data_IF_191050155939
#
_entry.id   IF_191050155939
#
_cell.length_a   1.000
_cell.length_b   1.000
_cell.length_c   1.000
_cell.angle_alpha   90.00
_cell.angle_beta   90.00
_cell.angle_gamma   90.00
#
_symmetry.space_group_name_H-M   'P 1'
#
loop_
_entity.id
_entity.type
_entity.pdbx_description
1 polymer ?
#
# COMPACT_ATOMS: atom_id res chain seq x y z
N UNK A 1 -7.71 16.97 24.32
CA UNK A 1 -6.70 15.90 23.88
C UNK A 1 -7.16 14.79 24.75
N UNK A 2 -7.37 13.91 24.48
CA UNK A 2 -7.68 12.79 25.01
C UNK A 2 -6.88 11.59 25.73
N UNK A 3 -6.74 11.50 26.51
CA UNK A 3 -5.17 10.94 27.22
C UNK A 3 -5.42 9.15 27.26
N UNK A 4 -4.12 8.45 27.42
CA UNK A 4 -4.13 7.34 27.70
C UNK A 4 -4.50 6.66 28.86
N UNK A 5 -4.64 7.56 30.05
CA UNK A 5 -5.14 7.49 31.46
C UNK A 5 -6.58 7.48 31.37
N UNK A 6 -7.02 8.52 30.28
CA UNK A 6 -8.85 8.49 30.66
C UNK A 6 -9.21 6.87 29.69
N UNK A 7 -8.66 6.30 28.89
CA UNK A 7 -8.68 5.19 28.08
C UNK A 7 -8.73 3.81 29.23
N UNK A 8 -7.36 3.86 29.78
CA UNK A 8 -7.70 2.78 31.09
C UNK A 8 -8.61 2.94 32.06
N UNK A 9 -8.87 3.95 32.53
CA UNK A 9 -9.79 4.15 33.39
C UNK A 9 -11.25 3.78 32.74
N UNK A 10 -11.91 4.01 31.83
CA UNK A 10 -12.70 3.86 30.59
C UNK A 10 -12.86 2.37 30.65
N UNK A 11 -11.65 2.06 30.50
CA UNK A 11 -11.83 0.53 30.44
C UNK A 11 -11.43 -0.68 31.82
N UNK A 12 -10.98 -0.04 32.78
CA UNK A 12 -11.17 -0.77 34.44
C UNK A 12 -12.92 -0.56 34.67
N UNK A 13 -13.28 0.73 34.28
CA UNK A 13 -14.59 0.84 34.87
C UNK A 13 -16.03 0.40 33.97
N UNK A 14 -15.54 -0.17 32.41
CA UNK A 14 -16.65 -1.15 32.13
C UNK A 14 -16.40 -2.26 32.43
N UNK A 15 -15.04 -3.27 32.82
CA UNK A 15 -15.01 -4.39 33.03
C UNK A 15 -14.94 -4.68 34.87
N UNK A 16 -15.38 -3.49 35.37
CA UNK A 16 -16.17 -3.50 36.86
C UNK A 16 -17.87 -3.45 36.49
N UNK A 17 -18.00 -3.00 35.20
CA UNK A 17 -19.76 -2.59 34.92
C UNK A 17 -20.23 -3.97 34.84
N UNK A 18 -19.34 -4.80 33.82
CA UNK A 18 -19.70 -5.91 33.33
C UNK A 18 -19.40 -7.18 34.32
N UNK A 19 -18.20 -7.13 35.58
CA UNK A 19 -18.49 -8.21 36.50
C UNK A 19 -19.15 -7.57 37.87
N UNK A 20 -20.20 -6.88 37.68
CA UNK A 20 -21.65 -6.41 38.63
C UNK A 20 -22.40 -6.11 37.67
N UNK A 21 -22.94 -6.58 36.98
CA UNK A 21 -24.07 -7.15 35.94
C UNK A 21 -24.49 -5.96 35.54
N UNK A 22 -24.39 -4.71 35.57
CA UNK A 22 -24.97 -4.12 35.24
C UNK A 22 -25.06 -3.53 33.68
N UNK A 23 -25.59 -4.16 33.01
CA UNK A 23 -26.51 -3.72 32.02
C UNK A 23 -26.03 -2.04 30.94
N UNK A 24 -26.66 -1.52 31.37
CA UNK A 24 -27.40 0.26 31.56
C UNK A 24 -25.88 0.81 31.40
N UNK A 25 -24.99 0.13 32.51
CA UNK A 25 -24.16 1.39 32.69
C UNK A 25 -22.91 0.97 31.58
N UNK A 26 -22.78 -0.82 31.60
CA UNK A 26 -22.13 -1.08 30.46
C UNK A 26 -22.11 -0.58 28.91
N UNK A 27 -23.91 -0.55 28.20
CA UNK A 27 -24.27 0.05 27.56
C UNK A 27 -23.65 1.54 27.29
N UNK A 28 -24.06 2.53 28.03
CA UNK A 28 -23.21 3.86 28.22
C UNK A 28 -21.97 3.58 28.17
N UNK A 29 -21.18 2.86 28.87
CA UNK A 29 -19.94 2.85 29.10
C UNK A 29 -18.97 2.82 27.63
N UNK A 30 -20.18 1.69 26.85
CA UNK A 30 -19.54 1.54 25.45
C UNK A 30 -19.58 2.48 24.07
N UNK A 31 -20.95 3.15 24.56
CA UNK A 31 -20.43 4.18 23.88
C UNK A 31 -19.98 5.51 23.46
N UNK A 32 -19.49 5.96 25.21
CA UNK A 32 -18.20 6.71 25.47
C UNK A 32 -17.09 6.21 24.48
N UNK A 33 -16.68 4.69 24.81
CA UNK A 33 -15.56 4.00 24.62
C UNK A 33 -15.95 4.56 22.75
N UNK A 34 -16.93 3.92 22.15
CA UNK A 34 -16.74 4.22 20.69
C UNK A 34 -16.46 5.87 20.54
N UNK A 35 -17.31 6.69 21.06
CA UNK A 35 -16.58 7.77 20.93
C UNK A 35 -15.88 8.63 21.31
N UNK A 36 -14.85 8.43 22.18
CA UNK A 36 -13.66 8.40 22.79
C UNK A 36 -12.60 7.83 21.42
N UNK A 37 -12.64 6.96 20.95
CA UNK A 37 -12.29 6.00 19.81
C UNK A 37 -12.13 6.90 18.41
N UNK A 38 -13.08 7.47 18.34
CA UNK A 38 -13.58 7.97 16.96
C UNK A 38 -12.73 9.67 17.03
N UNK A 39 -12.46 10.04 18.28
CA UNK A 39 -12.17 11.79 18.76
C UNK A 39 -10.44 10.91 18.40
N UNK A 40 -9.99 10.16 19.14
CA UNK A 40 -8.48 9.22 19.12
C UNK A 40 -7.96 9.52 17.80
N UNK A 41 -9.30 8.77 17.18
CA UNK A 41 -8.70 8.28 15.42
C UNK A 41 -8.73 9.76 14.43
N UNK A 42 -9.61 10.61 14.54
CA UNK A 42 -8.99 11.95 14.12
C UNK A 42 -8.19 12.76 14.46
N UNK A 43 -7.40 12.60 15.44
CA UNK A 43 -6.05 13.27 15.88
C UNK A 43 -5.13 12.34 14.87
N UNK A 44 -5.37 11.64 14.23
CA UNK A 44 -4.28 10.37 13.59
C UNK A 44 -4.46 10.76 11.78
N UNK A 45 -3.09 10.50 11.35
CA UNK A 45 -2.88 10.48 10.07
C UNK A 45 -3.81 9.21 9.08
N UNK A 46 -4.88 9.42 8.36
CA UNK A 46 -6.10 8.45 7.66
C UNK A 46 -5.56 7.47 7.33
N UNK A 47 -4.18 7.01 6.75
CA UNK A 47 -3.31 6.00 6.92
C UNK A 47 -3.91 5.11 8.00
N UNK A 48 -2.99 5.50 9.33
CA UNK A 48 -3.20 4.82 10.56
C UNK A 48 -4.66 4.34 11.62
N UNK A 49 -5.65 5.83 10.79
CA UNK A 49 -7.01 5.52 11.26
C UNK A 49 -7.35 4.43 10.20
N UNK A 50 -7.27 4.25 8.98
CA UNK A 50 -7.49 2.78 8.44
C UNK A 50 -7.00 1.85 9.04
N UNK A 51 -5.51 1.65 9.26
CA UNK A 51 -4.66 0.34 10.18
C UNK A 51 -5.55 0.14 11.54
N UNK A 52 -6.20 1.15 11.92
CA UNK A 52 -6.80 0.65 13.43
C UNK A 52 -8.07 0.26 13.07
N UNK A 53 -8.59 0.47 12.21
CA UNK A 53 -10.03 0.38 11.93
C UNK A 53 -10.21 -1.07 11.55
N UNK A 54 -9.15 -1.45 10.43
CA UNK A 54 -9.02 -2.60 9.94
C UNK A 54 -8.58 -3.77 11.09
N UNK A 55 -7.77 -3.37 11.98
CA UNK A 55 -7.51 -4.44 12.92
C UNK A 55 -8.36 -4.76 14.30
N UNK A 56 -9.84 -3.91 14.41
CA UNK A 56 -10.49 -3.96 14.98
C UNK A 56 -11.70 -4.78 14.32
N UNK A 57 -11.76 -4.99 13.07
CA UNK A 57 -12.79 -5.67 12.30
C UNK A 57 -12.67 -6.97 11.90
N UNK A 58 -12.91 -8.06 13.24
CA UNK A 58 -12.60 -9.67 13.00
C UNK A 58 -13.10 -9.62 10.91
N UNK A 59 -14.39 -9.52 11.07
CA UNK A 59 -14.81 -10.09 9.39
C UNK A 59 -14.10 -9.53 7.94
N UNK A 60 -13.47 -10.81 7.72
CA UNK A 60 -12.69 -10.24 6.36
C UNK A 60 -13.38 -9.35 5.23
N UNK A 61 -14.73 -9.70 5.01
CA UNK A 61 -15.87 -9.17 3.84
C UNK A 61 -15.96 -7.39 4.00
N UNK A 62 -16.49 -7.47 5.74
CA UNK A 62 -16.87 -6.17 6.09
C UNK A 62 -15.05 -5.15 6.47
N UNK A 63 -13.66 -5.88 6.25
CA UNK A 63 -12.79 -5.39 5.82
C UNK A 63 -12.15 -4.82 4.37
N UNK A 64 -12.85 -5.70 3.42
CA UNK A 64 -12.13 -5.80 2.18
C UNK A 64 -12.99 -4.39 1.78
N UNK A 65 -14.86 -4.38 1.83
CA UNK A 65 -15.51 -3.22 1.61
C UNK A 65 -14.78 -2.33 2.22
N UNK A 66 -13.72 -2.16 3.87
CA UNK A 66 -13.44 -0.85 4.04
C UNK A 66 -12.30 -0.21 3.75
N UNK A 67 -11.21 -1.07 2.52
CA UNK A 67 -10.42 -1.21 2.13
C UNK A 67 -10.70 -0.65 1.02
N UNK A 68 -11.91 -1.17 0.41
CA UNK A 68 -12.09 -0.68 -1.05
C UNK A 68 -12.65 0.89 -1.05
N UNK A 69 -13.51 0.86 -0.28
CA UNK A 69 -14.42 2.45 0.11
C UNK A 69 -13.39 3.77 0.65
N UNK A 70 -12.04 3.08 1.56
CA UNK A 70 -10.70 3.87 1.92
C UNK A 70 -10.04 4.25 0.22
N UNK A 71 -9.91 3.39 -0.14
CA UNK A 71 -8.93 3.40 -1.71
C UNK A 71 -10.01 4.09 -2.82
N UNK A 72 -11.29 4.03 -3.19
CA UNK A 72 -11.85 4.62 -3.89
C UNK A 72 -11.67 6.12 -3.83
N UNK A 73 -11.93 6.83 -4.42
CA UNK A 73 -11.38 8.52 -4.94
C UNK A 73 -13.31 8.91 -4.40
N UNK A 74 -12.89 9.67 -3.53
CA UNK A 74 -14.53 10.21 -3.54
C UNK A 74 -14.37 10.80 -4.38
N UNK A 75 -15.36 10.91 -5.37
CA UNK A 75 -15.97 11.82 -6.48
C UNK A 75 -15.51 13.74 -7.14
N UNK A 76 -14.84 13.68 -7.83
CA UNK A 76 -14.36 14.69 -8.54
C UNK A 76 -15.53 15.58 -8.51
N UNK A 77 -15.48 16.46 -7.54
CA UNK A 77 -16.26 18.28 -7.51
C UNK A 77 -16.08 18.85 -8.40
N UNK A 78 -16.83 18.83 -9.70
CA UNK A 78 -16.63 20.07 -10.12
C UNK A 78 -16.74 21.34 -9.71
N UNK A 79 -15.17 22.50 -9.26
CA UNK A 79 -15.41 22.84 -8.49
C UNK A 79 -15.39 24.56 -10.21
N UNK A 80 -16.10 25.52 -10.28
CA UNK A 80 -16.70 26.28 -11.11
C UNK A 80 -15.32 26.41 -11.81
N UNK A 81 -15.34 26.40 -13.29
CA UNK A 81 -14.30 26.99 -14.46
C UNK A 81 -12.60 26.53 -14.36
N UNK A 82 -12.41 25.66 -14.82
CA UNK A 82 -11.11 25.34 -15.20
C UNK A 82 -9.91 24.70 -14.60
N UNK A 83 -10.25 23.88 -13.23
CA UNK A 83 -9.34 23.11 -12.27
C UNK A 83 -10.39 21.90 -12.42
N UNK A 84 -10.14 20.82 -13.02
CA UNK A 84 -10.27 19.51 -12.09
C UNK A 84 -9.81 19.26 -11.06
N UNK A 85 -10.42 19.52 -9.74
CA UNK A 85 -9.22 18.72 -9.11
C UNK A 85 -10.25 17.20 -8.53
N UNK A 86 -9.50 16.21 -8.93
CA UNK A 86 -9.73 15.22 -8.21
C UNK A 86 -9.55 15.32 -7.13
N UNK A 87 -10.92 14.71 -5.97
CA UNK A 87 -10.56 14.49 -4.52
C UNK A 87 -10.04 13.27 -4.29
N UNK A 88 -8.89 13.66 -4.07
CA UNK A 88 -7.66 12.04 -3.94
C UNK A 88 -8.23 11.25 -3.39
N UNK A 89 -8.07 10.08 -3.44
CA UNK A 89 -8.23 9.21 -2.30
C UNK A 89 -8.30 9.47 -0.71
N UNK A 90 -9.20 8.44 -0.26
CA UNK A 90 -9.15 9.29 1.56
C UNK A 90 -7.99 8.78 2.03
N UNK A 91 -7.27 7.59 1.72
CA UNK A 91 -6.04 7.01 1.84
C UNK A 91 -4.89 6.74 0.57
N UNK A 92 -4.07 7.70 0.51
CA UNK A 92 -3.15 6.58 -0.58
C UNK A 92 -2.19 5.26 -0.23
N UNK A 93 -2.96 4.69 -1.03
CA UNK A 93 -2.32 2.70 -0.82
C UNK A 93 -0.99 2.25 -0.57
N UNK A 94 0.12 3.42 -1.66
CA UNK A 94 1.20 3.40 -0.64
C UNK A 94 1.90 4.04 0.18
N UNK A 95 1.63 5.02 0.67
CA UNK A 95 1.43 5.68 2.14
C UNK A 95 1.15 4.16 3.20
N UNK A 96 -0.06 3.77 2.52
CA UNK A 96 -1.01 3.33 4.05
C UNK A 96 0.10 1.77 3.76
N UNK A 97 0.75 1.03 3.21
CA UNK A 97 1.41 0.12 3.06
C UNK A 97 2.74 0.85 3.37
N UNK A 98 3.28 1.99 3.28
CA UNK A 98 4.08 2.41 4.19
C UNK A 98 4.22 2.43 5.59
N UNK A 99 3.07 2.91 6.07
CA UNK A 99 3.02 2.94 7.56
C UNK A 99 3.16 1.58 7.70
N UNK A 100 2.29 0.63 7.22
CA UNK A 100 2.26 -1.08 7.67
C UNK A 100 3.67 -1.18 7.94
N UNK A 101 4.15 -1.14 6.94
CA UNK A 101 6.02 -1.89 6.90
C UNK A 101 6.74 -1.68 8.25
N UNK A 102 6.74 0.12 8.19
CA UNK A 102 6.93 1.14 9.07
C UNK A 102 6.27 0.36 11.11
N UNK A 103 4.81 0.13 10.98
CA UNK A 103 4.61 -0.68 12.07
C UNK A 103 5.21 -1.81 12.13
N UNK A 104 5.19 -2.55 11.27
CA UNK A 104 5.96 -3.91 11.38
C UNK A 104 7.25 -3.67 11.73
N UNK A 105 8.05 -3.28 11.19
CA UNK A 105 9.01 -3.15 12.05
C UNK A 105 9.60 -2.51 13.03
N UNK A 106 8.63 -1.41 13.59
CA UNK A 106 8.64 -0.96 15.25
C UNK A 106 8.13 -1.68 15.82
N UNK A 107 7.05 -2.82 15.78
CA UNK A 107 6.39 -4.01 16.31
C UNK A 107 7.28 -5.08 16.22
N UNK A 108 8.36 -5.48 15.20
CA UNK A 108 8.74 -6.93 15.44
C UNK A 108 8.89 -7.67 16.05
N UNK A 109 8.77 -7.23 17.15
CA UNK A 109 9.09 -7.91 18.73
C UNK A 109 7.62 -8.01 19.67
N UNK A 110 6.60 -8.06 18.86
CA UNK A 110 5.27 -7.88 19.69
C UNK A 110 4.82 -9.64 19.33
N UNK A 111 3.71 -10.05 20.11
CA UNK A 111 3.12 -10.86 19.67
C UNK A 111 3.20 -11.94 18.52
N UNK A 112 3.31 -13.15 18.30
CA UNK A 112 3.40 -13.48 16.95
C UNK A 112 1.96 -13.47 16.07
N UNK A 113 0.79 -13.82 17.28
CA UNK A 113 -0.65 -13.42 16.32
C UNK A 113 -0.93 -12.13 15.92
N UNK A 114 -0.01 -10.97 16.33
CA UNK A 114 -0.48 -9.77 15.79
C UNK A 114 -0.06 -9.61 14.94
N UNK A 115 1.73 -10.25 14.55
CA UNK A 115 2.26 -9.58 13.37
C UNK A 115 1.42 -10.69 11.91
N UNK A 116 0.77 -11.95 12.50
CA UNK A 116 0.04 -12.76 11.21
C UNK A 116 -0.96 -11.79 11.12
N UNK A 117 -1.58 -11.70 11.74
CA UNK A 117 -3.22 -10.63 11.15
C UNK A 117 -2.60 -9.19 10.37
N UNK A 118 -1.36 -8.53 11.07
CA UNK A 118 -1.53 -7.78 10.06
C UNK A 118 -0.72 -7.85 8.67
N UNK A 119 0.28 -9.13 9.06
CA UNK A 119 0.28 -9.75 7.49
C UNK A 119 -0.69 -10.04 6.57
N UNK A 120 -1.51 -10.60 7.12
CA UNK A 120 -2.95 -11.17 6.50
C UNK A 120 -3.60 -9.77 5.93
N UNK A 121 -3.76 -8.69 6.73
CA UNK A 121 -4.58 -7.15 6.23
C UNK A 121 -3.96 -6.57 5.39
N UNK A 122 -2.67 -6.56 5.47
CA UNK A 122 -1.73 -6.02 4.44
C UNK A 122 -1.61 -7.02 2.91
N UNK A 123 -1.80 -8.21 3.04
CA UNK A 123 -1.94 -9.05 1.69
C UNK A 123 -3.71 -8.54 0.88
N UNK A 124 -4.47 -8.72 1.75
CA UNK A 124 -5.85 -8.19 1.38
C UNK A 124 -5.76 -7.06 0.75
N UNK A 125 -5.40 -5.94 1.50
CA UNK A 125 -4.94 -4.60 0.98
C UNK A 125 -4.13 -4.03 0.04
N UNK A 126 -3.08 -5.41 -0.28
CA UNK A 126 -2.57 -5.11 -1.53
C UNK A 126 -3.61 -6.02 -2.60
N UNK A 127 -3.74 -6.85 -2.27
CA UNK A 127 -4.93 -7.39 -3.63
C UNK A 127 -5.94 -6.54 -3.98
N UNK A 128 -6.72 -5.93 -3.43
CA UNK A 128 -7.65 -4.72 -3.42
C UNK A 128 -7.44 -3.24 -4.30
N UNK A 129 -5.97 -3.36 -3.80
CA UNK A 129 -4.93 -1.82 -4.61
C UNK A 129 -4.65 -2.48 -5.83
N UNK A 130 -4.58 -3.61 -5.80
CA UNK A 130 -4.22 -4.11 -7.59
C UNK A 130 -5.26 -4.64 -8.18
N UNK A 131 -6.48 -4.64 -7.90
CA UNK A 131 -7.55 -4.99 -8.35
C UNK A 131 -7.78 -3.20 -8.71
N UNK A 132 -7.84 -2.27 -7.96
CA UNK A 132 -8.29 -0.98 -8.10
C UNK A 132 -7.64 -0.47 -8.85
N UNK A 133 -6.37 -0.59 -8.92
CA UNK A 133 -5.55 0.14 -10.03
C UNK A 133 -4.89 -0.67 -11.08
N UNK A 134 -5.76 -1.49 -11.14
CA UNK A 134 -5.72 -2.21 -12.35
C UNK A 134 -3.88 -2.92 -12.83
N UNK A 135 -3.36 -2.78 -11.34
CA UNK A 135 -2.16 -3.13 -11.75
C UNK A 135 -2.72 -4.89 -11.87
N UNK A 136 -2.96 -5.59 -12.57
CA UNK A 136 -2.37 -6.74 -13.33
C UNK A 136 -0.66 -7.03 -13.25
N UNK A 137 -0.91 -7.87 -12.43
CA UNK A 137 0.48 -8.28 -13.18
C UNK A 137 0.86 -8.63 -14.45
N UNK A 138 1.64 -7.44 -14.95
CA UNK A 138 1.78 -7.72 -16.34
C UNK A 138 2.71 -8.99 -16.49
N UNK A 139 2.34 -10.05 -17.33
CA UNK A 139 3.59 -10.63 -17.92
C UNK A 139 5.08 -9.95 -18.58
N UNK A 140 6.07 -10.74 -18.42
CA UNK A 140 7.02 -9.85 -19.21
C UNK A 140 7.07 -9.81 -20.64
N UNK A 141 6.18 -10.66 -20.87
CA UNK A 141 5.34 -10.17 -22.53
C UNK A 141 4.57 -9.12 -22.77
N UNK A 142 3.99 -8.88 -21.66
CA UNK A 142 2.78 -7.48 -21.77
C UNK A 142 3.58 -6.11 -21.07
N UNK A 143 4.40 -6.23 -20.43
CA UNK A 143 5.56 -5.63 -20.09
C UNK A 143 6.08 -5.34 -21.66
N UNK A 144 7.18 -6.09 -22.45
CA UNK A 144 7.40 -5.69 -23.37
C UNK A 144 6.39 -5.11 -24.72
N UNK A 145 5.23 -5.76 -24.56
CA UNK A 145 4.69 -5.53 -25.57
C UNK A 145 3.92 -3.80 -25.29
N UNK A 146 3.79 -3.89 -23.69
CA UNK A 146 3.45 -2.25 -23.20
C UNK A 146 4.88 -1.38 -23.80
N UNK A 147 6.13 -1.50 -23.45
CA UNK A 147 7.11 -1.10 -23.61
C UNK A 147 7.52 -0.67 -25.24
N UNK A 148 6.70 -1.58 -26.23
CA UNK A 148 6.53 -1.29 -27.90
C UNK A 148 5.75 -0.56 -27.83
N UNK A 149 4.70 -0.59 -27.71
CA UNK A 149 3.38 0.45 -27.78
C UNK A 149 3.60 1.80 -27.10
N UNK A 150 4.49 2.27 -25.91
CA UNK A 150 5.07 3.11 -25.58
C UNK A 150 5.92 3.59 -26.03
N UNK A 151 6.75 2.76 -26.79
CA UNK A 151 7.92 3.16 -27.50
C UNK A 151 9.46 3.70 -26.83
N UNK A 152 9.72 3.26 -25.53
CA UNK A 152 10.19 3.16 -24.42
C UNK A 152 11.66 2.43 -24.14
N UNK A 153 11.72 2.12 -25.92
CA UNK A 153 13.19 2.07 -26.21
C UNK A 153 12.69 2.40 -27.46
N UNK A 154 13.89 3.76 -27.61
CA UNK A 154 13.53 4.51 -28.90
C UNK A 154 14.36 4.11 -29.78
N UNK A 155 14.40 4.29 -30.96
CA UNK A 155 15.42 4.11 -32.49
C UNK A 155 16.17 5.18 -32.26
N UNK A 156 16.05 6.30 -31.76
CA UNK A 156 17.14 7.19 -31.14
C UNK A 156 17.87 7.07 -29.86
N UNK A 157 17.55 6.29 -29.17
CA UNK A 157 18.35 5.63 -27.89
C UNK A 157 19.64 4.58 -28.36
N UNK A 158 18.97 4.16 -29.74
CA UNK A 158 20.16 2.65 -30.41
C UNK A 158 20.74 3.60 -31.35
N UNK A 159 20.56 4.81 -31.57
CA UNK A 159 21.11 5.71 -32.39
C UNK A 159 22.35 6.42 -31.48
N UNK A 160 21.99 6.77 -29.98
CA UNK A 160 22.81 7.92 -28.96
C UNK A 160 23.59 6.57 -28.48
N UNK A 161 23.41 5.20 -27.99
CA UNK A 161 24.01 4.35 -27.62
C UNK A 161 25.26 3.60 -29.51
N UNK A 162 24.71 4.03 -30.36
CA UNK A 162 26.00 3.73 -31.85
C UNK A 162 26.69 5.02 -31.58
N UNK A 163 26.15 6.17 -31.36
CA UNK A 163 27.11 7.74 -31.10
C UNK A 163 28.25 7.68 -30.26
N UNK A 164 27.63 6.86 -28.84
CA UNK A 164 28.12 6.33 -27.61
C UNK A 164 29.57 5.21 -27.75
N UNK A 165 29.38 4.03 -28.74
CA UNK A 165 30.17 3.49 -29.24
C UNK A 165 31.66 3.71 -29.91
N UNK A 166 30.93 4.59 -31.00
CA UNK A 166 31.73 4.83 -31.91
C UNK A 166 32.36 6.47 -31.66
N UNK A 167 32.11 7.04 -30.27
CA UNK A 167 33.14 7.57 -29.73
C UNK A 167 34.18 6.94 -28.76
N UNK A 168 33.57 5.56 -28.72
CA UNK A 168 34.75 5.30 -27.71
C UNK A 168 35.81 4.39 -28.49
N UNK A 169 35.46 4.30 -30.16
CA UNK A 169 36.02 3.33 -30.64
C UNK A 169 36.03 2.02 -30.64
N UNK A 170 34.86 1.48 -30.08
CA UNK A 170 33.98 0.40 -30.43
C UNK A 170 32.85 0.40 -31.66
N UNK A 171 32.62 -0.85 -31.63
CA UNK A 171 31.55 -1.12 -32.51
C UNK A 171 29.84 -0.98 -31.99
N UNK A 172 29.09 -0.76 -32.55
CA UNK A 172 27.64 -0.89 -32.13
C UNK A 172 27.65 -2.09 -31.66
N UNK A 173 26.80 -2.20 -30.32
CA UNK A 173 26.53 -3.75 -29.84
C UNK A 173 25.72 -4.40 -30.29
N UNK A 174 25.58 -4.07 -31.29
CA UNK A 174 24.02 -5.23 -32.60
C UNK A 174 25.24 -5.36 -33.76
N UNK A 175 26.17 -4.57 -34.32
CA UNK A 175 27.14 -4.69 -35.52
C UNK A 175 27.81 -6.11 -35.48
N UNK A 176 27.93 -6.76 -34.00
CA UNK A 176 28.65 -8.07 -33.72
C UNK A 176 28.01 -8.89 -32.91
N UNK A 177 27.37 -9.85 -33.90
CA UNK A 177 26.40 -10.50 -33.56
C UNK A 177 27.58 -12.23 -32.43
N UNK A 178 28.92 -11.92 -32.45
CA UNK A 178 29.36 -12.76 -31.35
C UNK A 178 29.45 -12.16 -29.88
N UNK A 179 28.15 -12.04 -29.68
CA UNK A 179 27.74 -12.33 -28.08
C UNK A 179 29.25 -13.16 -26.95
N UNK A 180 29.92 -12.52 -26.29
CA UNK A 180 30.50 -13.34 -25.28
C UNK A 180 30.25 -14.77 -25.14
N UNK A 181 31.01 -15.56 -25.60
CA UNK A 181 31.09 -16.84 -25.91
C UNK A 181 32.60 -17.55 -25.81
N UNK A 182 32.40 -18.82 -26.29
CA UNK A 182 32.89 -19.91 -27.15
C UNK A 182 32.79 -20.18 -28.86
N UNK A 183 34.50 -19.86 -28.89
CA UNK A 183 34.60 -20.28 -30.77
C UNK A 183 33.94 -21.72 -30.86
N UNK A 184 33.58 -21.67 -32.25
CA UNK A 184 32.98 -23.02 -32.91
C UNK A 184 34.03 -24.03 -32.56
N UNK A 185 35.42 -23.88 -31.87
CA UNK A 185 36.69 -24.94 -31.23
C UNK A 185 36.38 -25.00 -30.05
N UNK A 186 35.06 -24.33 -28.89
CA UNK A 186 35.35 -24.49 -27.69
C UNK A 186 36.00 -23.18 -26.86
N UNK A 187 36.57 -22.24 -27.46
CA UNK A 187 37.79 -21.59 -26.56
C UNK A 187 36.85 -20.60 -26.29
N UNK A 188 36.98 -19.64 -25.30
CA UNK A 188 36.39 -18.55 -24.26
C UNK A 188 37.02 -17.23 -24.98
N UNK A 189 36.57 -16.82 -25.72
CA UNK A 189 36.33 -15.42 -26.15
C UNK A 189 36.25 -14.21 -24.98
N UNK A 190 38.27 -13.53 -25.18
CA UNK A 190 38.14 -13.23 -23.94
C UNK A 190 37.83 -11.56 -24.31
#
# INVERSE_FOLDING_TARGET
KLDDSFMLLLAGNLEQAKKAGVEKAVQALQEVQKQAISILDESVTPELRLVRKLLREPNVDARNALITDAFKSKGTFILDDETESSAGSAVDAKKFVQTMSNLMKNFGNMEEGFQQNLKRIAAEAEEIAKDLYGYKEKDIKELQDEAFEKRTVSVWELEQMEMQSEMQGQDAPWENPRAAGFDDTGKRIV
#
